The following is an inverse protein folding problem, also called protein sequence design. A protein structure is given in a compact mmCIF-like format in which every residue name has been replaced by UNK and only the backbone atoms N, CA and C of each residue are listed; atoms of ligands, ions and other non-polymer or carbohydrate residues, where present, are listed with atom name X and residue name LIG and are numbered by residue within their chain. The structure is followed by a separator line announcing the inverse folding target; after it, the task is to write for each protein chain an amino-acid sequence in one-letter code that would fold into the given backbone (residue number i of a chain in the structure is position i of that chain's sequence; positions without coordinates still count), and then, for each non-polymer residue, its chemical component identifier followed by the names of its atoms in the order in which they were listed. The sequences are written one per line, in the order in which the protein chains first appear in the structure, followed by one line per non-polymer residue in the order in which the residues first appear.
data_IF_455215326481
#
_entry.id   IF_455215326481
#
_cell.length_a   1.000
_cell.length_b   1.000
_cell.length_c   1.000
_cell.angle_alpha   90.00
_cell.angle_beta   90.00
_cell.angle_gamma   90.00
#
_symmetry.space_group_name_H-M   'P 1'
#
loop_
_entity.id
_entity.type
_entity.pdbx_description
1 polymer ?
#
# COMPACT_ATOMS: atom_id res chain seq x y z
N UNK A 1 -8.51 29.16 36.34
CA UNK A 1 -7.99 28.27 35.50
C UNK A 1 -7.74 28.52 33.88
N UNK A 2 -6.81 29.32 33.51
CA UNK A 2 -5.82 29.81 32.60
C UNK A 2 -5.82 28.55 31.69
N UNK A 3 -6.19 28.24 30.56
CA UNK A 3 -5.76 27.33 29.56
C UNK A 3 -4.53 27.67 29.35
N UNK A 4 -3.46 27.58 29.28
CA UNK A 4 -1.95 27.41 28.93
C UNK A 4 -2.08 27.05 27.44
N UNK A 5 -3.14 28.27 26.43
CA UNK A 5 -2.58 27.60 24.83
C UNK A 5 -0.90 27.54 24.89
N UNK A 6 -0.46 27.01 24.23
CA UNK A 6 1.05 26.98 24.37
C UNK A 6 1.06 28.05 22.40
N UNK A 7 1.55 29.01 22.55
CA UNK A 7 1.65 29.82 21.34
C UNK A 7 3.27 29.13 21.02
N UNK A 8 3.28 27.83 20.32
CA UNK A 8 3.85 27.33 19.14
C UNK A 8 3.46 27.87 17.64
N UNK A 9 4.29 29.14 17.35
CA UNK A 9 4.03 29.69 15.89
C UNK A 9 3.24 28.83 15.17
N UNK A 10 2.47 29.98 14.06
CA UNK A 10 1.85 29.34 12.78
C UNK A 10 3.11 28.33 12.12
N UNK A 11 4.12 28.40 12.10
CA UNK A 11 5.07 27.09 11.78
C UNK A 11 4.96 26.04 12.09
N UNK A 12 4.69 25.45 13.63
CA UNK A 12 4.85 24.33 14.19
C UNK A 12 3.44 23.98 14.23
N UNK A 13 3.27 23.38 13.55
CA UNK A 13 2.25 22.19 12.68
C UNK A 13 1.79 21.36 14.51
N UNK A 14 0.82 20.98 14.66
CA UNK A 14 0.54 20.61 15.90
C UNK A 14 0.62 18.89 15.96
N UNK A 15 0.22 17.98 17.16
CA UNK A 15 0.81 16.58 16.80
C UNK A 15 -0.51 15.95 16.04
N UNK A 16 -1.67 16.59 16.11
CA UNK A 16 -2.64 16.07 15.99
C UNK A 16 -2.88 16.07 14.23
N UNK A 17 -1.89 17.04 13.54
CA UNK A 17 -1.92 17.43 12.12
C UNK A 17 -1.09 16.19 11.60
N UNK A 18 -0.18 15.69 12.36
CA UNK A 18 0.65 14.57 12.11
C UNK A 18 0.24 13.51 12.12
N UNK A 19 -1.05 12.99 12.89
CA UNK A 19 -1.56 11.86 13.09
C UNK A 19 -2.21 12.04 12.19
N UNK A 20 -3.13 12.88 11.86
CA UNK A 20 -4.07 13.04 11.20
C UNK A 20 -3.39 12.60 9.38
N UNK A 21 -2.62 13.40 9.09
CA UNK A 21 -1.13 12.95 7.57
C UNK A 21 -1.18 11.36 7.85
N UNK A 22 -0.51 10.69 8.83
CA UNK A 22 -0.26 9.27 8.70
C UNK A 22 -1.77 8.33 8.67
N UNK A 23 -2.81 8.89 9.19
CA UNK A 23 -4.24 8.39 8.99
C UNK A 23 -4.22 8.37 7.50
N UNK A 24 -4.61 9.43 6.71
CA UNK A 24 -4.90 10.03 5.52
C UNK A 24 -4.20 8.58 4.68
N UNK A 25 -2.69 8.52 4.99
CA UNK A 25 -1.71 8.36 4.25
C UNK A 25 -2.34 6.37 3.98
N UNK A 26 -2.58 5.96 5.76
CA UNK A 26 -2.91 4.79 5.74
C UNK A 26 -4.42 4.03 5.12
N UNK A 27 -5.31 5.15 5.01
CA UNK A 27 -6.47 4.96 4.60
C UNK A 27 -6.47 5.12 3.07
N UNK A 28 -6.03 5.58 2.46
CA UNK A 28 -5.42 5.46 1.11
C UNK A 28 -4.73 4.31 0.55
N UNK A 29 -4.22 3.89 1.19
CA UNK A 29 -3.40 2.95 0.76
C UNK A 29 -4.13 1.26 1.35
N UNK A 30 -5.04 1.63 1.92
CA UNK A 30 -6.29 0.78 2.26
C UNK A 30 -7.41 1.05 0.90
N UNK A 31 -7.48 2.01 0.32
CA UNK A 31 -8.16 2.01 -1.02
C UNK A 31 -7.73 1.51 -2.04
N UNK A 32 -6.66 1.54 -2.38
CA UNK A 32 -5.67 0.96 -3.11
C UNK A 32 -5.29 -0.62 -3.07
N UNK A 33 -5.47 -1.23 -1.91
CA UNK A 33 -5.69 -2.67 -1.55
C UNK A 33 -6.74 -3.26 -1.64
N UNK A 34 -7.81 -2.43 -1.74
CA UNK A 34 -9.29 -3.28 -1.50
C UNK A 34 -9.74 -3.06 -3.05
N UNK A 35 -9.10 -2.22 -4.04
CA UNK A 35 -9.51 -2.17 -5.60
C UNK A 35 -8.32 -3.14 -6.44
N UNK A 36 -7.52 -4.12 -5.43
CA UNK A 36 -6.60 -5.02 -6.08
C UNK A 36 -7.28 -6.08 -7.17
N UNK A 37 -8.81 -6.79 -6.48
CA UNK A 37 -9.06 -7.90 -7.07
C UNK A 37 -9.57 -7.49 -8.57
N UNK A 38 -9.93 -5.90 -8.75
CA UNK A 38 -10.55 -5.97 -9.92
C UNK A 38 -9.84 -5.78 -11.44
N UNK A 39 -10.22 -5.91 -12.03
CA UNK A 39 -9.68 -5.75 -13.53
C UNK A 39 -8.96 -4.80 -13.83
N UNK A 40 -8.16 -4.76 -15.06
CA UNK A 40 -6.51 -3.88 -14.74
C UNK A 40 -7.11 -2.70 -15.26
N UNK A 41 -7.87 -2.64 -16.61
CA UNK A 41 -8.63 -0.68 -16.70
C UNK A 41 -9.57 -0.56 -16.08
N UNK A 42 -10.60 -1.44 -15.10
CA UNK A 42 -11.30 -0.62 -14.54
C UNK A 42 -10.41 -0.18 -12.85
N UNK A 43 -9.90 -1.13 -12.79
CA UNK A 43 -8.80 -1.04 -11.80
C UNK A 43 -7.75 0.57 -11.56
N UNK A 44 -7.92 0.28 -12.93
CA UNK A 44 -6.76 1.86 -13.12
C UNK A 44 -7.97 3.06 -12.95
N UNK A 45 -8.97 3.23 -13.54
CA UNK A 45 -10.13 4.11 -13.76
C UNK A 45 -10.88 4.39 -12.16
N UNK A 46 -10.86 3.38 -11.35
CA UNK A 46 -11.28 3.63 -9.87
C UNK A 46 -9.75 4.59 -8.81
N UNK A 47 -8.65 3.58 -9.18
CA UNK A 47 -7.67 4.14 -8.53
C UNK A 47 -6.98 5.51 -9.10
N UNK A 48 -7.63 6.46 -10.06
CA UNK A 48 -7.32 7.95 -10.40
C UNK A 48 -8.40 8.87 -10.04
N UNK A 49 -9.76 8.02 -9.55
CA UNK A 49 -10.90 8.61 -8.78
C UNK A 49 -10.68 8.82 -7.65
N UNK A 50 -10.10 7.23 -7.08
CA UNK A 50 -9.88 7.60 -5.08
C UNK A 50 -8.68 8.71 -5.26
N UNK A 51 -7.63 8.96 -6.05
CA UNK A 51 -6.66 10.15 -6.20
C UNK A 51 -6.84 11.05 -6.12
N UNK A 52 -7.74 11.19 -7.16
CA UNK A 52 -8.60 12.57 -7.07
C UNK A 52 -9.12 13.35 -5.91
N UNK A 53 -10.08 12.25 -5.43
CA UNK A 53 -10.56 12.46 -4.34
C UNK A 53 -9.59 13.02 -3.02
N UNK A 54 -9.38 12.18 -3.23
CA UNK A 54 -7.54 12.81 -1.40
C UNK A 54 -6.87 14.05 -2.37
N UNK A 55 -6.93 14.36 -3.91
CA UNK A 55 -6.44 15.55 -4.14
C UNK A 55 -6.61 17.07 -4.02
N UNK A 56 -8.27 16.63 -4.04
CA UNK A 56 -9.24 17.66 -4.25
C UNK A 56 -9.19 17.92 -2.45
N UNK A 57 -8.88 18.16 -1.58
CA UNK A 57 -8.35 18.33 -0.20
C UNK A 57 -6.90 18.01 0.51
N UNK A 58 -6.26 18.30 -0.69
CA UNK A 58 -4.65 18.14 -0.48
C UNK A 58 -4.52 19.20 0.35
N UNK A 59 -4.83 20.52 0.26
CA UNK A 59 -4.46 21.27 0.95
C UNK A 59 -5.22 21.98 2.78
N UNK A 60 -6.17 20.69 2.95
CA UNK A 60 -6.71 21.01 4.16
C UNK A 60 -5.82 21.33 5.38
N UNK A 61 -6.14 22.28 6.17
CA UNK A 61 -5.12 22.17 7.24
C UNK A 61 -6.14 22.51 8.66
N UNK A 62 -6.92 23.17 8.39
CA UNK A 62 -8.30 22.31 9.56
C UNK A 62 -8.33 20.79 9.95
N UNK A 63 -7.53 20.72 10.93
CA UNK A 63 -7.58 19.41 11.81
C UNK A 63 -9.13 19.09 12.46
N UNK A 64 -10.19 19.74 12.35
CA UNK A 64 -11.20 19.05 12.42
C UNK A 64 -11.80 18.50 11.39
N UNK A 65 -11.78 19.72 10.35
CA UNK A 65 -12.08 19.33 9.02
C UNK A 65 -11.30 17.91 8.62
N UNK A 66 -10.79 17.78 8.51
CA UNK A 66 -9.54 16.09 8.00
C UNK A 66 -10.46 15.60 9.52
N UNK A 67 -10.10 15.29 9.99
CA UNK A 67 -10.90 14.02 11.02
C UNK A 67 -12.00 13.67 10.38
N UNK A 68 -13.33 15.09 10.17
CA UNK A 68 -14.51 14.47 9.47
C UNK A 68 -14.78 13.72 8.08
N UNK A 69 -13.40 14.04 7.39
CA UNK A 69 -13.00 13.63 6.25
C UNK A 69 -12.77 12.27 6.09
N UNK A 70 -11.53 12.15 7.23
CA UNK A 70 -11.26 10.55 7.86
C UNK A 70 -12.30 9.55 7.88
N UNK A 71 -13.44 10.09 8.95
CA UNK A 71 -14.60 9.41 9.20
C UNK A 71 -15.19 9.25 8.18
N UNK A 72 -16.11 9.73 7.16
CA UNK A 72 -16.59 9.92 6.26
C UNK A 72 -15.81 8.63 4.97
N UNK A 73 -14.63 8.84 5.02
CA UNK A 73 -13.89 8.44 3.94
C UNK A 73 -13.94 6.83 4.77
N UNK A 74 -13.86 6.04 5.53
CA UNK A 74 -14.34 4.66 6.03
C UNK A 74 -15.67 4.45 6.22
N UNK A 75 -16.45 5.29 5.99
CA UNK A 75 -18.05 4.78 6.28
C UNK A 75 -17.87 4.81 3.79
N UNK A 76 -17.35 5.63 3.37
CA UNK A 76 -16.92 5.31 1.60
C UNK A 76 -16.31 3.94 2.00
N UNK A 77 -15.49 3.67 2.46
CA UNK A 77 -14.64 2.12 2.23
C UNK A 77 -15.64 0.89 2.36
N UNK A 78 -16.56 1.01 3.29
CA UNK A 78 -17.01 -0.01 2.94
C UNK A 78 -18.15 0.10 2.09
N UNK A 79 -18.72 0.97 1.48
CA UNK A 79 -19.35 1.31 0.41
C UNK A 79 -18.59 1.15 -0.75
N UNK A 80 -17.23 1.35 -1.10
CA UNK A 80 -16.24 0.48 -2.02
C UNK A 80 -16.37 -0.54 -1.76
N UNK A 81 -15.52 -1.11 -0.44
CA UNK A 81 -15.66 -2.52 -0.64
C UNK A 81 -16.59 -3.41 -1.31
N UNK A 82 -18.01 -3.58 -0.44
CA UNK A 82 -19.27 -3.87 -1.08
C UNK A 82 -19.53 -3.93 -3.13
N UNK A 83 -19.50 -2.74 -3.43
CA UNK A 83 -19.18 -2.46 -4.64
C UNK A 83 -17.74 -3.46 -5.69
N UNK A 84 -16.38 -3.38 -5.29
CA UNK A 84 -15.89 -3.96 -5.57
C UNK A 84 -16.00 -5.68 -5.40
N UNK A 85 -16.76 -5.86 -4.46
CA UNK A 85 -17.23 -7.76 -4.39
C UNK A 85 -17.97 -7.85 -4.97
N UNK A 86 -18.60 -7.01 -5.64
CA UNK A 86 -20.17 -7.49 -6.70
C UNK A 86 -19.52 -7.40 -8.01
N UNK A 87 -18.39 -6.43 -8.19
CA UNK A 87 -18.01 -6.34 -9.49
C UNK A 87 -17.23 -7.51 -9.54
N UNK A 88 -16.24 -7.72 -8.76
CA UNK A 88 -15.64 -9.22 -9.15
C UNK A 88 -16.30 -10.24 -9.16
N UNK A 89 -17.44 -10.27 -8.52
CA UNK A 89 -18.38 -11.56 -8.79
C UNK A 89 -18.97 -11.59 -10.22
N UNK A 90 -19.20 -10.47 -11.00
CA UNK A 90 -19.72 -10.39 -12.50
C UNK A 90 -18.51 -10.50 -12.96
N UNK A 91 -17.58 -10.25 -12.81
CA UNK A 91 -15.83 -10.60 -13.73
C UNK A 91 -16.08 -12.01 -14.00
N UNK A 92 -16.55 -13.05 -12.69
CA UNK A 92 -16.47 -14.41 -12.73
C UNK A 92 -17.49 -14.99 -13.50
N UNK A 93 -18.62 -14.52 -13.30
CA UNK A 93 -19.94 -15.08 -14.18
C UNK A 93 -19.60 -14.44 -15.63
N UNK A 94 -18.63 -13.20 -16.30
CA UNK A 94 -18.55 -13.25 -17.43
C UNK A 94 -17.36 -14.17 -18.32
N UNK A 95 -16.54 -14.32 -17.06
CA UNK A 95 -15.20 -15.32 -17.20
C UNK A 95 -16.03 -16.65 -17.30
N UNK A 96 -16.83 -17.41 -16.48
CA UNK A 96 -17.16 -18.69 -16.50
C UNK A 96 -18.56 -18.89 -17.91
N UNK A 97 -19.10 -17.69 -18.15
CA UNK A 97 -19.73 -17.18 -19.70
C UNK A 97 -19.01 -17.65 -21.01
N UNK A 98 -18.11 -17.01 -20.95
CA UNK A 98 -17.08 -17.79 -21.85
C UNK A 98 -16.85 -19.11 -22.22
N UNK A 99 -16.44 -19.57 -20.94
CA UNK A 99 -15.63 -21.09 -20.86
C UNK A 99 -16.73 -21.85 -21.20
N UNK A 100 -18.18 -21.94 -21.11
CA UNK A 100 -19.05 -22.82 -21.33
C UNK A 100 -19.53 -22.71 -22.84
N UNK A 101 -18.97 -21.23 -23.40
CA UNK A 101 -19.59 -20.92 -25.20
C UNK A 101 -18.63 -21.83 -25.80
N UNK A 102 -17.11 -22.04 -25.37
CA UNK A 102 -15.86 -22.66 -25.93
C UNK A 102 -16.23 -24.14 -25.73
N UNK A 103 -17.11 -24.37 -25.04
CA UNK A 103 -17.49 -26.33 -24.93
C UNK A 103 -17.86 -26.92 -26.03
N UNK A 104 -18.46 -26.05 -26.91
CA UNK A 104 -19.47 -26.41 -27.59
C UNK A 104 -19.25 -26.86 -29.06
N UNK A 105 -17.42 -26.47 -29.42
CA UNK A 105 -17.22 -26.17 -30.89
C UNK A 105 -15.69 -26.51 -31.14
N UNK A 106 -15.09 -27.26 -29.59
CA UNK A 106 -13.95 -27.45 -30.16
C UNK A 106 -13.64 -29.29 -29.67
N UNK A 107 -13.73 -29.82 -31.11
CA UNK A 107 -13.41 -31.21 -31.44
C UNK A 107 -12.71 -31.42 -33.26
N UNK A 108 -11.13 -30.44 -32.44
CA UNK A 108 -10.30 -30.80 -33.82
C UNK A 108 -8.90 -30.08 -33.43
N UNK A 109 -7.83 -30.64 -33.19
CA UNK A 109 -6.98 -31.15 -32.82
C UNK A 109 -5.85 -29.62 -33.06
N UNK A 110 -4.86 -29.64 -32.22
CA UNK A 110 -3.58 -28.73 -31.96
C UNK A 110 -2.49 -28.45 -32.82
N UNK A 111 -1.83 -27.44 -33.22
CA UNK A 111 -0.54 -27.20 -33.89
C UNK A 111 -0.10 -26.33 -33.80
N UNK A 112 1.44 -25.54 -33.83
CA UNK A 112 2.64 -24.89 -33.01
C UNK A 112 2.63 -23.18 -34.01
N UNK A 113 3.63 -22.77 -32.26
CA UNK A 113 4.16 -21.89 -33.03
C UNK A 113 3.61 -20.49 -33.51
N UNK A 114 4.07 -19.37 -32.95
CA UNK A 114 5.23 -18.04 -32.80
C UNK A 114 4.56 -16.76 -32.71
N UNK A 115 4.93 -16.76 -31.13
CA UNK A 115 6.34 -15.61 -31.16
C UNK A 115 5.52 -14.14 -31.27
N UNK A 116 5.28 -13.62 -29.92
CA UNK A 116 5.98 -12.18 -30.16
C UNK A 116 6.46 -11.72 -28.68
N UNK A 117 7.54 -12.10 -28.83
CA UNK A 117 8.44 -11.17 -27.92
C UNK A 117 8.49 -9.96 -27.73
N UNK A 118 7.56 -9.31 -26.72
CA UNK A 118 8.39 -7.97 -26.48
C UNK A 118 8.75 -8.23 -25.08
N UNK A 119 9.85 -8.00 -24.29
CA UNK A 119 10.45 -7.93 -22.99
C UNK A 119 10.15 -7.04 -22.43
N UNK A 120 9.71 -7.01 -20.79
CA UNK A 120 10.44 -6.41 -19.84
C UNK A 120 9.65 -7.30 -18.64
N UNK A 121 10.10 -8.49 -18.27
CA UNK A 121 10.13 -8.73 -16.81
C UNK A 121 10.93 -10.24 -16.76
N UNK A 122 12.40 -9.82 -16.41
CA UNK A 122 13.27 -11.36 -15.95
C UNK A 122 12.52 -12.59 -15.76
N UNK A 123 13.25 -13.51 -16.51
CA UNK A 123 12.41 -14.64 -16.24
C UNK A 123 13.32 -15.64 -14.95
N UNK A 124 12.39 -16.48 -13.73
CA UNK A 124 12.94 -17.01 -12.99
C UNK A 124 13.80 -17.94 -13.52
N UNK A 125 15.07 -17.68 -12.74
CA UNK A 125 16.24 -18.74 -12.61
C UNK A 125 16.20 -19.89 -11.48
N UNK A 126 15.60 -20.97 -12.46
CA UNK A 126 16.18 -22.50 -11.59
C UNK A 126 18.23 -22.17 -11.37
N UNK A 127 18.23 -22.39 -10.14
CA UNK A 127 18.65 -22.41 -9.43
C UNK A 127 18.61 -22.79 -7.59
N UNK A 128 19.20 -23.85 -7.49
CA UNK A 128 19.64 -24.24 -6.09
C UNK A 128 19.41 -23.28 -5.23
N UNK A 129 19.37 -22.67 -3.84
CA UNK A 129 19.45 -23.09 -2.39
C UNK A 129 18.62 -22.45 -1.89
N UNK A 130 17.66 -23.23 -0.58
CA UNK A 130 17.18 -22.79 0.20
C UNK A 130 17.63 -21.54 1.68
N UNK A 131 16.57 -20.51 0.93
CA UNK A 131 16.66 -20.27 2.22
C UNK A 131 15.53 -19.31 2.59
N UNK A 132 14.24 -19.10 2.67
CA UNK A 132 13.17 -18.75 3.40
C UNK A 132 13.46 -17.49 3.91
N UNK A 133 13.33 -16.37 3.17
CA UNK A 133 13.41 -14.79 4.00
C UNK A 133 11.99 -14.39 4.80
N UNK A 134 11.43 -15.48 5.79
CA UNK A 134 10.58 -14.74 6.06
C UNK A 134 11.02 -14.09 6.97
N UNK A 135 9.96 -13.08 6.98
CA UNK A 135 9.38 -11.84 7.95
C UNK A 135 10.97 -11.53 9.26
N UNK A 136 11.38 -10.40 8.81
CA UNK A 136 11.91 -9.54 9.79
C UNK A 136 13.45 -9.34 9.40
N UNK A 137 13.94 -9.66 8.34
CA UNK A 137 15.48 -8.70 8.03
C UNK A 137 15.22 -7.78 7.51
N UNK A 138 15.63 -7.06 8.54
CA UNK A 138 16.61 -5.41 8.57
C UNK A 138 17.66 -5.88 7.63
N UNK A 139 17.42 -4.98 6.37
CA UNK A 139 18.77 -5.09 5.89
C UNK A 139 19.66 -4.46 6.20
N UNK A 140 21.13 -5.61 6.03
CA UNK A 140 22.35 -5.04 6.09
C UNK A 140 22.82 -4.15 5.29
N UNK A 141 22.53 -2.81 5.36
CA UNK A 141 22.42 -2.13 4.66
C UNK A 141 21.97 -0.68 5.12
N UNK A 142 21.52 -0.31 6.54
CA UNK A 142 21.72 1.14 7.15
C UNK A 142 22.99 1.36 7.50
N UNK A 143 22.86 2.89 7.73
CA UNK A 143 24.30 3.12 7.94
C UNK A 143 25.19 3.43 9.19
N UNK A 144 23.66 2.84 10.30
CA UNK A 144 24.77 3.04 11.84
C UNK A 144 24.90 1.69 11.82
N UNK A 145 25.06 0.59 10.92
CA UNK A 145 26.06 -0.55 10.93
C UNK A 145 27.72 -0.23 10.31
N UNK A 146 28.28 0.68 11.10
CA UNK A 146 29.09 0.84 11.70
C UNK A 146 30.24 -0.59 12.44
N UNK A 147 30.88 -1.46 11.65
CA UNK A 147 31.42 -2.64 11.73
C UNK A 147 33.06 -2.24 12.08
N UNK A 148 32.67 -1.05 13.33
CA UNK A 148 33.61 -1.02 14.61
C UNK A 148 33.65 -1.61 15.59
N UNK A 149 34.16 -2.54 16.09
CA UNK A 149 34.00 -3.12 17.41
C UNK A 149 34.28 -1.88 18.60
N UNK A 150 33.28 -1.73 19.74
CA UNK A 150 33.43 -1.20 20.52
C UNK A 150 34.40 -1.34 21.25
N UNK A 151 35.63 -0.73 21.35
CA UNK A 151 36.88 -0.96 22.05
C UNK A 151 36.57 -0.37 23.59
N UNK A 152 36.41 -1.83 24.37
CA UNK A 152 36.11 -1.48 25.58
C UNK A 152 36.53 -0.06 26.50
N UNK A 153 36.30 1.15 26.61
CA UNK A 153 36.83 1.96 27.49
C UNK A 153 37.22 1.16 28.53
N UNK A 154 37.93 1.12 29.63
CA UNK A 154 38.65 0.34 30.84
C UNK A 154 38.41 1.18 31.25
N UNK A 155 37.17 2.01 32.39
CA UNK A 155 36.84 3.03 33.31
C UNK A 155 37.18 2.42 34.72
N UNK A 156 38.56 2.23 34.57
CA UNK A 156 39.41 1.91 35.42
C UNK A 156 39.74 3.91 36.54
N UNK A 157 38.89 4.13 37.23
CA UNK A 157 39.12 5.37 38.05
C UNK A 157 38.12 6.03 38.43
N UNK A 158 36.43 5.76 38.46
CA UNK A 158 35.73 6.44 39.07
C UNK A 158 36.04 5.99 40.82
N UNK A 159 36.51 6.39 41.52
CA UNK A 159 36.66 7.17 42.77
C UNK A 159 35.63 7.99 43.16
N UNK A 160 34.84 7.09 43.80
CA UNK A 160 33.66 7.35 44.90
C UNK A 160 34.29 8.30 45.61
N UNK A 161 33.80 10.26 45.31
CA UNK A 161 33.98 10.81 46.59
C UNK A 161 32.80 11.30 47.11
#
# INVERSE_FOLDING_TARGET
MGVTRRALGAEVKSLLYFLNRTAVLGQYREFLRTTKPLAADVRLDVRRQIRAGFDASRHEEDERRVALLLRQARDQMKMVSDLVDTAVAQQRSAASERDWKKGEWATAKPAAAADTQDTWVDAPSEGEDGKEDVKGRVGTGWPWKSGKGTDKLNLEGIKRR
#
